data_IF_852981419350
#
_entry.id   IF_852981419350
#
_cell.length_a   1.000
_cell.length_b   1.000
_cell.length_c   1.000
_cell.angle_alpha   90.00
_cell.angle_beta   90.00
_cell.angle_gamma   90.00
#
_symmetry.space_group_name_H-M   'P 1'
#
loop_
_entity.id
_entity.type
_entity.pdbx_description
1 polymer ?
#
# COMPACT_ATOMS: atom_id res chain seq x y z
N UNK A 1 15.14 -18.07 -7.54
CA UNK A 1 14.45 -16.92 -8.24
C UNK A 1 13.74 -15.95 -6.69
N UNK A 2 13.62 -15.11 -7.22
CA UNK A 2 13.21 -13.67 -6.42
C UNK A 2 11.65 -13.28 -6.73
N UNK A 3 11.29 -13.39 -5.65
CA UNK A 3 9.13 -13.10 -6.15
C UNK A 3 9.48 -11.56 -5.50
N UNK A 4 8.87 -10.71 -6.41
CA UNK A 4 8.49 -9.51 -6.91
C UNK A 4 7.90 -8.44 -5.17
N UNK A 5 8.00 -7.74 -4.86
CA UNK A 5 7.52 -7.48 -3.56
C UNK A 5 6.20 -5.96 -4.39
N UNK A 6 5.50 -6.01 -3.96
CA UNK A 6 4.03 -4.76 -4.24
C UNK A 6 5.15 -3.55 -3.98
N UNK A 7 5.32 -2.26 -4.69
CA UNK A 7 5.11 -1.05 -4.08
C UNK A 7 4.26 -0.29 -4.03
N UNK A 8 4.17 0.55 -2.57
CA UNK A 8 2.87 1.27 -2.01
C UNK A 8 3.27 2.56 -2.97
N UNK A 9 2.24 2.77 -3.66
CA UNK A 9 2.18 3.93 -4.97
C UNK A 9 2.12 5.38 -4.32
N UNK A 10 1.99 6.21 -4.84
CA UNK A 10 2.67 7.63 -4.50
C UNK A 10 4.23 8.21 -4.01
N UNK A 11 3.85 9.35 -3.28
CA UNK A 11 4.84 9.68 -2.46
C UNK A 11 5.10 9.93 -0.58
N UNK A 12 6.31 9.97 -0.13
CA UNK A 12 6.02 9.76 1.31
C UNK A 12 5.70 11.03 1.69
N UNK A 13 4.73 11.10 2.87
CA UNK A 13 4.73 12.51 3.35
C UNK A 13 6.63 13.26 3.59
N UNK A 14 6.14 14.12 3.56
CA UNK A 14 7.29 15.50 4.42
C UNK A 14 7.21 15.15 5.47
N UNK A 15 8.86 14.87 6.60
CA UNK A 15 8.36 14.79 7.32
C UNK A 15 7.62 15.63 8.53
N UNK A 16 7.66 17.34 7.92
CA UNK A 16 7.36 18.33 8.45
C UNK A 16 5.81 18.63 8.75
N UNK A 17 5.05 17.65 7.63
CA UNK A 17 3.55 17.85 7.55
C UNK A 17 3.00 16.50 7.68
N UNK A 18 3.32 15.68 8.75
CA UNK A 18 2.57 14.45 8.78
C UNK A 18 1.01 14.79 9.01
N UNK A 19 -0.18 14.01 8.15
CA UNK A 19 -1.07 13.92 8.57
C UNK A 19 -1.56 13.50 9.78
N UNK A 20 -3.10 13.89 10.21
CA UNK A 20 -3.50 13.37 11.70
C UNK A 20 -3.53 12.09 11.28
N UNK A 21 -3.36 11.43 12.38
CA UNK A 21 -3.61 9.81 12.78
C UNK A 21 -2.29 8.78 11.93
N UNK A 22 -2.77 7.64 11.42
CA UNK A 22 -1.17 6.88 11.01
C UNK A 22 -0.72 7.91 9.83
N UNK A 23 0.80 8.18 10.52
CA UNK A 23 1.51 8.28 8.70
C UNK A 23 1.34 7.61 7.64
N UNK A 24 0.97 5.96 7.60
CA UNK A 24 0.79 5.60 6.22
C UNK A 24 -0.58 6.25 5.66
N UNK A 25 -1.91 6.50 6.29
CA UNK A 25 -3.28 6.64 6.26
C UNK A 25 -3.16 7.23 4.60
N UNK A 26 -3.15 8.22 4.09
CA UNK A 26 -2.99 8.53 2.54
C UNK A 26 -2.08 7.80 1.34
N UNK A 27 -1.32 6.52 1.85
CA UNK A 27 -1.13 5.69 0.86
C UNK A 27 -1.33 4.25 1.37
N UNK A 28 -2.19 3.91 2.61
CA UNK A 28 -2.33 2.83 3.02
C UNK A 28 -3.17 1.58 2.33
N UNK A 29 -2.62 0.46 1.82
CA UNK A 29 -3.88 -0.19 0.85
C UNK A 29 -4.96 -0.87 1.88
N UNK A 30 -4.50 -0.37 3.09
CA UNK A 30 -5.41 -1.54 4.28
C UNK A 30 -5.77 -0.11 5.28
N UNK A 31 -6.37 1.08 4.76
CA UNK A 31 -6.47 2.43 5.46
C UNK A 31 -7.86 2.13 5.30
N UNK A 32 -8.55 3.05 7.21
CA UNK A 32 -10.00 2.45 7.64
C UNK A 32 -10.07 4.09 8.04
N UNK A 33 -11.30 4.30 8.54
CA UNK A 33 -11.32 5.63 8.95
C UNK A 33 -10.84 6.59 10.20
N UNK A 34 -10.78 5.17 11.16
CA UNK A 34 -9.52 5.45 12.21
C UNK A 34 -8.94 5.54 12.34
N UNK A 35 -7.44 5.42 11.27
CA UNK A 35 -6.53 5.50 10.40
C UNK A 35 -6.22 6.83 10.00
N UNK A 36 -7.47 7.73 10.33
CA UNK A 36 -7.06 9.34 10.19
C UNK A 36 -7.33 10.13 11.19
N UNK A 37 -7.58 9.65 12.40
CA UNK A 37 -8.14 10.60 13.10
C UNK A 37 -6.97 9.74 14.16
N UNK A 38 -6.86 8.98 14.82
CA UNK A 38 -5.53 7.88 15.75
C UNK A 38 -4.68 7.58 15.37
N UNK A 39 -3.51 7.83 15.81
CA UNK A 39 -2.34 6.81 16.12
C UNK A 39 -2.17 5.72 16.47
N UNK A 40 -1.96 4.69 16.06
CA UNK A 40 -1.98 3.11 16.67
C UNK A 40 -1.06 2.83 17.52
N UNK A 41 -1.16 2.81 18.78
CA UNK A 41 -0.18 2.14 19.75
C UNK A 41 1.14 0.93 19.27
N UNK A 42 2.14 1.22 19.62
CA UNK A 42 3.47 0.19 19.43
C UNK A 42 2.98 -1.04 20.05
N UNK A 43 2.57 -1.98 19.31
CA UNK A 43 2.19 -3.15 20.14
C UNK A 43 2.92 -4.40 19.48
N UNK A 44 3.19 -5.69 20.10
CA UNK A 44 3.95 -7.10 19.55
C UNK A 44 3.02 -7.50 18.94
N UNK A 45 3.46 -8.00 17.93
CA UNK A 45 2.32 -8.80 16.78
C UNK A 45 3.20 -10.20 16.41
N UNK A 46 2.29 -10.97 17.06
CA UNK A 46 2.44 -12.45 16.76
C UNK A 46 3.03 -12.98 18.09
N UNK A 47 3.99 -13.94 18.27
CA UNK A 47 4.81 -14.88 19.31
C UNK A 47 6.33 -13.90 19.02
N UNK A 48 7.01 -13.34 18.06
CA UNK A 48 7.90 -13.17 18.40
C UNK A 48 8.33 -11.42 18.84
N UNK A 49 9.10 -11.00 19.28
CA UNK A 49 9.68 -9.60 19.36
C UNK A 49 9.39 -8.28 18.25
N UNK A 50 9.28 -8.62 17.04
CA UNK A 50 8.35 -7.83 16.22
C UNK A 50 7.19 -7.29 16.78
N UNK A 51 6.90 -6.12 16.96
CA UNK A 51 6.54 -4.72 17.14
C UNK A 51 6.04 -3.97 15.82
N UNK A 52 4.34 -3.86 15.86
CA UNK A 52 4.03 -2.40 14.95
C UNK A 52 3.07 -1.79 15.58
N UNK A 53 3.14 -0.29 14.86
CA UNK A 53 2.02 0.79 15.05
C UNK A 53 0.78 0.64 13.98
N UNK A 54 0.27 -0.39 14.02
CA UNK A 54 -0.98 -0.57 13.34
C UNK A 54 -2.34 -0.97 13.69
N UNK A 55 -3.47 -0.34 13.26
CA UNK A 55 -4.78 -0.77 14.06
C UNK A 55 -5.05 -2.05 13.00
N UNK A 56 -4.89 -2.53 11.69
CA UNK A 56 -4.99 -3.58 11.49
C UNK A 56 -3.81 -4.55 10.35
N UNK A 57 -2.73 -5.27 11.72
CA UNK A 57 -1.42 -5.86 11.79
C UNK A 57 -1.59 -6.54 10.41
N UNK A 58 -0.37 -6.37 9.69
CA UNK A 58 -0.44 -7.55 8.41
C UNK A 58 -0.26 -9.03 8.85
N UNK A 59 -1.00 -9.88 8.19
CA UNK A 59 -1.53 -11.49 8.72
C UNK A 59 -2.63 -11.72 9.52
N UNK A 60 -3.08 -10.42 9.75
CA UNK A 60 -4.53 -10.91 10.52
C UNK A 60 -5.57 -10.66 9.91
N UNK A 61 -6.92 -11.57 10.27
CA UNK A 61 -7.81 -11.34 9.75
C UNK A 61 -8.54 -9.91 9.85
N UNK A 62 -8.50 -9.34 10.63
CA UNK A 62 -9.09 -7.52 10.62
C UNK A 62 -7.94 -6.77 9.30
N UNK A 63 -6.86 -7.33 9.18
CA UNK A 63 -5.97 -6.74 7.62
C UNK A 63 -6.42 -7.14 6.37
N UNK A 64 -6.86 -8.69 6.23
CA UNK A 64 -7.35 -9.09 4.98
C UNK A 64 -9.04 -8.22 4.79
N UNK A 65 -9.74 -8.56 5.88
CA UNK A 65 -10.94 -7.59 5.45
C UNK A 65 -10.81 -6.32 5.38
N UNK A 66 -10.22 -5.47 5.75
CA UNK A 66 -9.79 -4.01 5.51
C UNK A 66 -9.23 -3.82 4.03
N UNK A 67 -8.26 -4.66 3.39
CA UNK A 67 -7.90 -5.09 2.31
C UNK A 67 -9.52 -5.21 0.96
N UNK A 68 -10.01 -6.30 1.45
CA UNK A 68 -11.94 -6.63 0.56
C UNK A 68 -12.13 -5.25 1.19
N UNK A 69 -12.56 -4.56 1.72
CA UNK A 69 -13.50 -3.42 1.95
C UNK A 69 -13.07 -2.76 0.99
N UNK A 70 -11.93 -2.48 1.19
CA UNK A 70 -10.70 -1.08 0.72
C UNK A 70 -11.24 -1.35 -0.67
N UNK A 71 -11.15 -2.43 -1.66
CA UNK A 71 -11.17 -3.10 -2.95
C UNK A 71 -12.86 -3.08 -3.57
N UNK A 72 -13.50 -3.35 -2.47
CA UNK A 72 -14.91 -2.85 -3.07
C UNK A 72 -15.32 -1.73 -2.99
N UNK A 73 -14.76 -1.12 -2.39
CA UNK A 73 -14.60 0.74 -2.63
C UNK A 73 -13.82 1.11 -3.52
N UNK A 74 -12.95 0.69 -4.24
CA UNK A 74 -12.50 0.78 -5.25
C UNK A 74 -11.17 2.02 -4.78
N UNK A 75 -10.59 2.17 -3.82
CA UNK A 75 -9.73 3.11 -3.00
C UNK A 75 -8.57 2.80 -3.88
N UNK A 76 -8.08 3.79 -4.62
CA UNK A 76 -7.10 3.87 -5.30
C UNK A 76 -5.71 3.38 -5.18
N UNK A 77 -5.51 3.46 -3.57
CA UNK A 77 -4.25 2.93 -3.38
C UNK A 77 -4.25 1.46 -3.34
N UNK A 78 -5.53 0.94 -3.03
CA UNK A 78 -5.85 -0.28 -2.90
C UNK A 78 -6.01 -1.38 -4.55
N UNK A 79 -6.62 -0.44 -5.37
CA UNK A 79 -6.52 -0.96 -6.50
C UNK A 79 -5.04 -1.01 -6.98
N UNK A 80 -4.14 -0.04 -6.72
CA UNK A 80 -2.80 -0.11 -7.45
C UNK A 80 -2.12 -1.08 -6.66
N UNK A 81 -2.27 -1.56 -5.56
CA UNK A 81 -1.46 -2.68 -4.82
C UNK A 81 -2.24 -3.98 -5.70
N UNK A 82 -3.47 -4.29 -5.71
CA UNK A 82 -4.20 -5.19 -6.26
C UNK A 82 -3.73 -6.05 -7.72
N UNK A 83 -2.97 -4.38 -8.26
CA UNK A 83 -2.74 -4.96 -9.74
C UNK A 83 -1.39 -5.34 -9.69
N UNK A 84 -0.60 -4.63 -8.54
CA UNK A 84 0.85 -5.28 -8.51
C UNK A 84 1.33 -6.24 -7.70
N UNK A 85 0.44 -6.68 -7.26
CA UNK A 85 0.23 -8.74 -6.89
C UNK A 85 -0.04 -9.45 -7.72
N UNK A 86 -1.22 -8.99 -8.80
CA UNK A 86 -1.77 -10.04 -10.13
C UNK A 86 -0.41 -10.23 -10.94
N UNK A 87 -0.33 -11.54 -10.66
CA UNK A 87 0.46 -12.67 -11.82
C UNK A 87 1.12 -12.57 -13.38
N UNK A 88 0.42 -11.53 -13.70
CA UNK A 88 0.21 -11.13 -14.68
C UNK A 88 0.80 -9.98 -15.22
N UNK A 89 1.25 -9.02 -14.68
CA UNK A 89 1.30 -7.74 -15.05
C UNK A 89 3.09 -7.53 -15.20
N UNK A 90 3.85 -8.90 -15.66
CA UNK A 90 5.11 -8.69 -16.36
C UNK A 90 5.34 -8.92 -17.92
N UNK A 91 4.14 -8.24 -18.33
CA UNK A 91 4.22 -7.53 -20.14
C UNK A 91 3.46 -6.73 -20.35
N UNK A 92 3.30 -5.74 -20.13
CA UNK A 92 3.38 -4.13 -21.34
C UNK A 92 4.49 -3.72 -20.80
N UNK A 93 5.57 -4.00 -22.23
CA UNK A 93 6.88 -3.03 -22.91
C UNK A 93 6.05 -1.61 -23.01
N UNK A 94 6.33 -0.65 -22.59
CA UNK A 94 5.99 0.39 -23.93
C UNK A 94 6.24 -0.04 -24.95
N UNK A 95 5.74 0.12 -25.74
CA UNK A 95 6.14 -0.26 -27.57
C UNK A 95 6.01 1.27 -27.96
N UNK A 96 7.34 1.43 -28.73
CA UNK A 96 7.41 2.47 -29.84
C UNK A 96 8.00 3.87 -29.76
N UNK A 97 8.93 4.28 -29.13
CA UNK A 97 9.37 5.45 -29.12
C UNK A 97 9.63 5.61 -30.87
N UNK A 98 8.84 6.19 -31.72
CA UNK A 98 9.67 6.76 -32.88
C UNK A 98 10.59 7.20 -33.11
N UNK A 99 11.40 6.59 -33.80
CA UNK A 99 12.89 7.29 -33.77
C UNK A 99 12.75 8.44 -35.12
N UNK A 100 13.03 9.56 -34.30
CA UNK A 100 12.46 10.68 -34.82
C UNK A 100 13.85 11.23 -36.12
N UNK A 101 13.94 10.47 -36.88
CA UNK A 101 15.02 10.73 -37.85
C UNK A 101 14.74 12.08 -38.58
N UNK A 102 16.02 12.97 -38.23
CA UNK A 102 16.44 14.10 -38.33
C UNK A 102 17.27 13.90 -39.72
N UNK A 103 16.31 14.22 -40.81
CA UNK A 103 16.57 14.73 -42.48
C UNK A 103 17.51 16.11 -41.90
#
# INVERSE_FOLDING_TARGET
SHTPLAAITGRPPVATHLPTGCAFSPRCPYVQPRCHEEDPPLVSIGTSEHKAACWYPVGSDANREAFERNLSDRLPQTLAVAEALSPDQSSETPADLPDGGLT
#
